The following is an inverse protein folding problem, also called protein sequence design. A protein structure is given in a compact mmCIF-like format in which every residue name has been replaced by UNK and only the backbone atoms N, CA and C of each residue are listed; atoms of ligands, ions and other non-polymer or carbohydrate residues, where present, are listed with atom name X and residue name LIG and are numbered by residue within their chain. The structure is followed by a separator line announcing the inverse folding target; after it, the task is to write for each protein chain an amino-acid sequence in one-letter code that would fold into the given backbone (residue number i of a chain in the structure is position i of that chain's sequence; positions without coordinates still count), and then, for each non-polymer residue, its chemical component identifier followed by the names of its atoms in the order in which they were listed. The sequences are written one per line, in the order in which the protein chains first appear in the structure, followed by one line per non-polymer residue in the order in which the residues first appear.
data_IF_819419290723
#
_entry.id   IF_819419290723
#
_cell.length_a   1.000
_cell.length_b   1.000
_cell.length_c   1.000
_cell.angle_alpha   90.00
_cell.angle_beta   90.00
_cell.angle_gamma   90.00
#
_symmetry.space_group_name_H-M   'P 1'
#
loop_
_entity.id
_entity.type
_entity.pdbx_description
1 polymer ?
#
# COMPACT_ATOMS: atom_id res chain seq x y z
N UNK A 1 2.80 28.78 8.39
CA UNK A 1 1.55 28.97 8.17
C UNK A 1 1.15 27.71 8.10
N UNK A 2 1.79 26.98 6.69
CA UNK A 2 1.12 25.57 6.35
C UNK A 2 0.96 24.25 7.06
N UNK A 3 2.21 24.02 7.87
CA UNK A 3 1.97 23.09 9.09
C UNK A 3 1.23 22.96 9.93
N UNK A 4 0.22 24.41 10.12
CA UNK A 4 -0.77 24.58 11.08
C UNK A 4 -2.03 24.26 10.33
N UNK A 5 -2.14 24.78 9.27
CA UNK A 5 -3.56 24.03 8.17
C UNK A 5 -3.55 22.41 7.83
N UNK A 6 -2.11 21.87 7.63
CA UNK A 6 -2.01 20.39 7.41
C UNK A 6 -2.40 19.70 8.57
N UNK A 7 -2.21 20.26 10.07
CA UNK A 7 -2.86 19.65 10.67
C UNK A 7 -4.01 19.58 11.27
N UNK A 8 -4.58 20.77 10.84
CA UNK A 8 -6.37 20.64 10.77
C UNK A 8 -7.05 20.19 9.72
N UNK A 9 -6.23 19.82 8.58
CA UNK A 9 -6.86 18.91 8.06
C UNK A 9 -6.50 17.16 7.95
N UNK A 10 -5.56 16.88 8.85
CA UNK A 10 -5.41 15.86 9.23
C UNK A 10 -6.08 15.33 10.61
N UNK A 11 -7.82 16.18 10.86
CA UNK A 11 -8.07 16.09 12.03
C UNK A 11 -9.38 14.46 11.79
N UNK A 12 -8.86 13.63 11.08
CA UNK A 12 -9.99 12.41 11.15
C UNK A 12 -9.36 11.33 12.22
N UNK A 13 -10.40 10.76 12.93
CA UNK A 13 -10.53 10.14 13.71
C UNK A 13 -9.01 9.03 14.24
N UNK A 14 -8.69 8.64 12.53
CA UNK A 14 -7.21 7.55 12.58
C UNK A 14 -6.14 8.29 11.84
N UNK A 15 -6.35 9.52 12.10
CA UNK A 15 -5.90 10.21 11.08
C UNK A 15 -3.88 9.96 11.47
N UNK A 16 -4.26 10.08 13.37
CA UNK A 16 -2.85 9.67 14.08
C UNK A 16 -2.04 8.68 14.14
N UNK A 17 -2.89 7.36 13.47
CA UNK A 17 -2.43 6.14 13.54
C UNK A 17 -1.55 5.98 12.81
N UNK A 18 -0.93 4.63 13.04
CA UNK A 18 0.27 4.18 11.54
C UNK A 18 -0.75 3.38 10.33
N UNK A 19 -0.09 3.44 9.78
CA UNK A 19 -0.53 2.98 8.44
C UNK A 19 -0.25 1.62 8.13
N UNK A 20 -1.05 0.43 7.38
CA UNK A 20 -0.85 -0.64 7.01
C UNK A 20 -1.31 -0.40 5.28
N UNK A 21 0.00 -0.52 4.25
CA UNK A 21 0.02 -0.09 2.87
C UNK A 21 -0.02 -1.46 2.71
N UNK A 22 -0.92 -1.79 1.31
CA UNK A 22 -1.01 -3.01 0.25
C UNK A 22 -0.45 -2.95 -1.23
N UNK A 23 0.25 -2.97 -1.46
CA UNK A 23 0.15 -2.74 -3.28
C UNK A 23 0.09 -3.98 -3.71
N UNK A 24 -0.83 -3.98 -5.10
CA UNK A 24 -1.07 -4.94 -5.69
C UNK A 24 -0.43 -4.61 -7.22
N UNK A 25 -0.09 -5.47 -8.28
CA UNK A 25 -0.20 -5.20 -9.37
C UNK A 25 -1.54 -5.49 -10.13
N UNK A 26 -2.00 -4.69 -10.90
CA UNK A 26 -3.21 -4.70 -11.89
C UNK A 26 -2.47 -5.62 -12.86
N UNK A 27 -3.72 -5.29 -14.28
CA UNK A 27 -3.49 -5.98 -15.27
C UNK A 27 -1.94 -5.49 -16.13
N UNK A 28 -1.07 -6.52 -16.57
CA UNK A 28 -0.26 -6.08 -17.44
C UNK A 28 1.24 -7.11 -17.07
N UNK A 29 0.94 -7.99 -16.32
CA UNK A 29 1.71 -9.51 -16.15
C UNK A 29 3.17 -8.47 -15.43
N UNK A 30 4.08 -9.13 -16.11
CA UNK A 30 6.00 -8.78 -15.61
C UNK A 30 6.19 -7.12 -15.07
N UNK A 31 5.53 -6.17 -16.30
CA UNK A 31 5.91 -4.80 -16.50
C UNK A 31 4.46 -4.22 -15.44
N UNK A 32 3.61 -5.14 -14.88
CA UNK A 32 2.68 -4.13 -13.49
C UNK A 32 3.56 -4.89 -12.23
N UNK A 33 3.91 -6.14 -12.29
CA UNK A 33 4.98 -6.51 -10.90
C UNK A 33 5.83 -5.48 -11.06
N UNK A 34 6.80 -5.02 -12.07
CA UNK A 34 8.14 -4.36 -12.04
C UNK A 34 7.31 -2.97 -11.98
N UNK A 35 6.55 -2.16 -11.76
CA UNK A 35 5.61 -0.88 -11.48
C UNK A 35 5.19 -1.05 -10.40
N UNK A 36 4.78 -2.13 -9.61
CA UNK A 36 4.25 -2.15 -8.33
C UNK A 36 5.75 -2.39 -7.57
N UNK A 37 7.17 -3.06 -8.31
CA UNK A 37 7.88 -2.35 -7.14
C UNK A 37 8.93 -1.28 -7.42
N UNK A 38 8.34 -0.55 -7.97
CA UNK A 38 9.13 0.72 -8.23
C UNK A 38 7.94 1.73 -7.11
N UNK A 39 7.08 1.28 -6.92
CA UNK A 39 6.22 2.14 -6.25
C UNK A 39 6.14 1.81 -4.64
N UNK A 40 6.86 0.32 -4.49
CA UNK A 40 7.14 0.31 -3.27
C UNK A 40 8.93 1.05 -2.60
N UNK A 41 9.57 0.68 -3.55
CA UNK A 41 11.14 1.60 -3.62
C UNK A 41 10.41 2.92 -3.31
N UNK A 42 9.62 3.42 -3.76
CA UNK A 42 9.00 5.49 -3.89
C UNK A 42 8.69 5.59 -2.29
N UNK A 43 7.50 4.69 -1.90
CA UNK A 43 7.08 4.48 -0.68
C UNK A 43 8.16 4.60 0.74
N UNK A 44 9.02 3.43 0.76
CA UNK A 44 9.96 3.26 1.40
C UNK A 44 10.98 4.77 1.35
N UNK A 45 11.42 5.12 0.03
CA UNK A 45 12.26 6.45 0.06
C UNK A 45 11.34 7.56 0.85
N UNK A 46 10.00 7.39 0.78
CA UNK A 46 8.97 8.66 1.10
C UNK A 46 9.05 8.82 2.40
N UNK A 47 8.84 7.59 3.05
CA UNK A 47 8.99 7.20 4.46
C UNK A 47 10.12 7.17 5.17
N UNK A 48 11.29 7.43 5.00
CA UNK A 48 13.00 7.38 5.34
C UNK A 48 13.03 9.08 5.57
N UNK A 49 12.68 9.84 4.07
CA UNK A 49 12.58 11.09 4.18
C UNK A 49 11.40 12.12 5.26
N UNK A 50 10.51 11.25 5.64
CA UNK A 50 9.52 11.97 6.39
C UNK A 50 9.71 11.26 7.77
N UNK A 51 10.94 11.02 8.20
CA UNK A 51 11.06 10.14 9.41
C UNK A 51 9.99 9.10 9.67
N UNK A 52 9.12 8.16 9.15
CA UNK A 52 8.77 7.27 9.74
C UNK A 52 9.30 6.00 8.91
N UNK A 53 9.18 4.75 10.07
CA UNK A 53 9.86 3.35 9.94
C UNK A 53 8.51 2.63 9.24
N UNK A 54 9.27 2.39 8.02
CA UNK A 54 8.81 1.15 7.35
C UNK A 54 8.83 -0.40 8.15
N UNK A 55 8.26 -1.32 8.07
CA UNK A 55 8.13 -2.55 8.51
C UNK A 55 7.89 -3.29 7.71
N UNK A 56 8.40 -4.64 6.43
CA UNK A 56 7.81 -4.92 5.67
C UNK A 56 6.99 -6.63 6.27
N UNK A 57 5.56 -6.55 6.18
CA UNK A 57 4.98 -7.89 6.82
C UNK A 57 4.41 -8.51 6.04
N UNK A 58 4.19 -8.20 4.62
CA UNK A 58 4.58 -9.39 4.02
C UNK A 58 4.86 -8.83 1.83
N UNK A 59 6.09 -9.83 2.00
CA UNK A 59 6.42 -9.93 0.35
C UNK A 59 6.59 -11.08 -0.36
N UNK A 60 5.79 -11.01 -1.57
CA UNK A 60 5.46 -11.64 -2.50
C UNK A 60 6.22 -11.57 -3.77
N UNK A 61 7.51 -12.07 -4.03
CA UNK A 61 8.27 -11.52 -5.55
C UNK A 61 7.49 -12.01 -6.43
N UNK A 62 7.27 -11.71 -7.72
CA UNK A 62 6.98 -11.60 -8.85
C UNK A 62 7.71 -12.81 -9.77
N UNK A 63 7.06 -14.02 -10.82
CA UNK A 63 8.31 -14.71 -11.25
C UNK A 63 8.94 -14.80 -12.11
N UNK A 64 8.87 -13.71 -12.81
CA UNK A 64 10.41 -13.08 -14.23
C UNK A 64 10.65 -11.91 -12.67
N UNK A 65 9.86 -10.66 -12.93
CA UNK A 65 10.44 -9.18 -11.73
C UNK A 65 9.79 -8.75 -11.20
N UNK A 66 10.13 -7.90 -10.42
CA UNK A 66 9.18 -7.24 -9.48
C UNK A 66 7.93 -7.97 -8.92
N UNK A 67 7.31 -7.47 -8.09
CA UNK A 67 6.60 -8.34 -6.92
C UNK A 67 5.05 -8.38 -7.09
N UNK A 68 4.27 -9.66 -6.74
CA UNK A 68 2.94 -9.98 -6.98
C UNK A 68 1.99 -9.55 -5.90
N UNK A 69 2.58 -9.08 -5.05
CA UNK A 69 2.21 -8.45 -3.34
C UNK A 69 3.05 -8.02 -2.60
N UNK A 70 2.66 -6.65 -1.77
CA UNK A 70 3.47 -6.67 -0.84
C UNK A 70 2.67 -5.67 0.00
N UNK A 71 2.87 -6.08 1.41
CA UNK A 71 2.04 -5.80 2.59
C UNK A 71 3.49 -4.71 3.34
N UNK A 72 3.06 -3.42 3.70
CA UNK A 72 3.92 -2.74 4.78
C UNK A 72 3.52 -1.92 5.59
N UNK A 73 3.71 -1.95 7.17
CA UNK A 73 3.37 -1.44 7.88
C UNK A 73 4.34 0.57 8.05
N UNK A 74 3.85 1.52 8.24
CA UNK A 74 4.07 2.59 8.33
C UNK A 74 4.15 2.98 9.71
N UNK A 75 5.16 3.43 10.20
CA UNK A 75 5.13 3.39 11.99
C UNK A 75 4.93 4.75 12.05
N UNK A 76 4.76 5.88 12.32
CA UNK A 76 4.75 7.22 12.30
C UNK A 76 3.58 8.19 13.06
N UNK A 77 3.57 9.33 13.44
CA UNK A 77 2.45 10.39 14.02
C UNK A 77 2.08 10.78 12.16
N UNK A 78 0.59 10.50 12.75
CA UNK A 78 0.25 11.08 11.42
C UNK A 78 0.05 10.08 10.53
N UNK A 79 0.98 8.69 10.03
CA UNK A 79 1.42 8.48 9.20
C UNK A 79 0.12 7.81 8.10
N UNK A 80 -1.14 6.96 8.56
CA UNK A 80 -2.24 7.31 8.08
C UNK A 80 -2.82 8.56 7.71
N UNK A 81 -2.99 9.59 8.11
CA UNK A 81 -3.22 10.88 7.45
C UNK A 81 -3.00 10.98 6.54
N UNK A 82 -1.45 11.01 6.13
CA UNK A 82 -0.24 11.50 4.81
C UNK A 82 -0.94 10.25 3.71
N UNK A 83 -0.70 8.87 4.21
CA UNK A 83 -1.11 8.02 3.07
C UNK A 83 -2.32 7.65 2.65
N UNK A 84 -3.55 8.11 3.49
CA UNK A 84 -4.62 8.23 2.55
C UNK A 84 -4.86 8.79 1.69
N UNK A 85 -4.16 10.07 1.37
CA UNK A 85 -4.34 10.46 0.34
C UNK A 85 -3.99 9.61 -0.93
N UNK A 86 -2.83 8.46 -0.53
CA UNK A 86 -2.34 7.52 -1.91
C UNK A 86 -3.13 6.39 -2.18
N UNK A 87 -4.49 6.06 -1.59
CA UNK A 87 -5.05 5.27 -1.84
C UNK A 87 -5.80 5.44 -3.30
N UNK A 88 -5.63 4.04 -4.14
CA UNK A 88 -5.90 4.24 -5.41
C UNK A 88 -5.42 3.57 -6.43
N UNK A 89 -5.75 3.75 -7.85
CA UNK A 89 -4.63 3.25 -8.88
C UNK A 89 -4.07 4.05 -9.27
N UNK A 90 -2.55 3.30 -9.48
CA UNK A 90 -1.73 4.14 -9.99
C UNK A 90 -1.35 3.85 -11.33
N UNK A 91 -1.36 4.68 -11.99
CA UNK A 91 -1.10 4.04 -14.01
C UNK A 91 0.27 4.93 -14.20
N UNK A 92 1.26 3.98 -15.03
CA UNK A 92 2.39 3.79 -15.39
C UNK A 92 2.22 4.09 -16.78
N UNK A 93 2.54 4.83 -17.83
CA UNK A 93 2.59 4.56 -19.24
C UNK A 93 4.15 5.15 -19.36
N UNK A 94 5.19 3.89 -20.17
CA UNK A 94 6.23 3.93 -20.34
C UNK A 94 6.64 3.01 -21.62
N UNK A 95 7.74 2.64 -21.85
CA UNK A 95 8.33 1.53 -23.07
C UNK A 95 8.65 0.38 -21.94
N UNK A 96 8.30 -0.36 -22.08
CA UNK A 96 8.75 -1.54 -21.38
C UNK A 96 10.20 -1.91 -21.80
N UNK A 97 10.65 -2.34 -20.32
CA UNK A 97 12.20 -3.19 -21.26
C UNK A 97 12.02 -4.81 -21.15
N UNK A 98 10.58 -4.82 -21.10
CA UNK A 98 10.75 -6.73 -21.51
C UNK A 98 9.99 -6.40 -22.75
N UNK A 99 9.26 -5.66 -23.35
CA UNK A 99 9.04 -5.67 -24.77
C UNK A 99 10.40 -5.33 -25.78
N UNK A 100 9.97 -6.61 -26.42
CA UNK A 100 11.66 -6.83 -27.73
C UNK A 100 11.40 -5.77 -28.41
N UNK A 101 9.93 -5.19 -28.88
CA UNK A 101 9.64 -4.33 -30.03
C UNK A 101 9.58 -3.36 -29.33
N UNK A 102 9.59 -2.72 -28.07
CA UNK A 102 10.10 -1.18 -27.64
C UNK A 102 8.24 -0.68 -27.73
N UNK A 103 7.59 -0.99 -27.58
CA UNK A 103 6.15 -0.49 -27.76
C UNK A 103 5.68 0.02 -26.51
N UNK A 104 5.39 1.07 -26.33
CA UNK A 104 4.65 1.68 -25.12
C UNK A 104 3.35 1.23 -24.42
N UNK A 105 3.92 0.85 -23.16
CA UNK A 105 2.96 -0.69 -22.17
C UNK A 105 1.86 0.19 -21.26
N UNK A 106 1.49 0.40 -21.15
CA UNK A 106 0.43 0.87 -19.51
C UNK A 106 -0.08 -0.08 -18.63
N UNK A 107 0.57 0.10 -17.31
CA UNK A 107 0.35 -0.90 -16.39
C UNK A 107 -0.43 -0.06 -15.27
N UNK A 108 -0.93 -0.78 -14.72
CA UNK A 108 -1.68 -0.04 -12.96
C UNK A 108 -1.03 -1.22 -11.85
N UNK A 109 -0.76 -0.08 -10.93
CA UNK A 109 -1.04 -1.03 -9.38
C UNK A 109 -1.94 -0.38 -8.11
N UNK A 110 -2.90 -1.17 -7.47
CA UNK A 110 -3.66 -0.53 -6.69
C UNK A 110 -2.80 -0.29 -5.21
N UNK A 111 -2.71 0.76 -4.93
CA UNK A 111 -2.76 1.25 -3.70
C UNK A 111 -3.64 1.23 -2.59
N UNK A 112 -3.89 0.59 -1.74
CA UNK A 112 -4.63 0.66 -0.60
C UNK A 112 -3.92 0.51 0.98
N UNK A 113 -4.54 1.66 1.62
CA UNK A 113 -4.28 2.38 2.93
C UNK A 113 -5.23 2.02 3.45
N UNK A 114 -4.63 1.35 5.17
CA UNK A 114 -5.81 1.04 5.88
C UNK A 114 -4.81 1.84 7.62
N UNK A 115 -5.78 2.11 8.41
CA UNK A 115 -5.25 2.50 9.56
C UNK A 115 -4.94 1.26 10.64
N UNK A 116 -3.75 1.18 11.09
CA UNK A 116 -3.19 0.32 12.27
C UNK A 116 -4.18 0.41 13.52
N UNK A 117 -4.95 -0.53 13.55
CA UNK A 117 -6.11 -0.67 14.77
C UNK A 117 -5.39 -1.76 15.83
N UNK A 118 -5.24 -0.69 17.06
CA UNK A 118 -4.96 -1.88 18.27
C UNK A 118 -6.53 -2.60 18.53
N UNK A 119 -6.13 -3.83 18.82
CA UNK A 119 -7.38 -4.83 18.83
C UNK A 119 -8.32 -4.45 20.19
N UNK A 120 -7.83 -3.67 21.37
CA UNK A 120 -8.21 -3.20 22.27
C UNK A 120 -9.85 -2.56 22.43
N UNK A 121 -9.74 -2.06 21.30
CA UNK A 121 -11.43 -1.62 21.56
C UNK A 121 -12.23 -1.94 20.25
N UNK A 122 -12.29 -2.86 19.88
CA UNK A 122 -13.28 -3.89 18.69
C UNK A 122 -13.71 -5.31 19.41
N UNK A 123 -14.98 -5.09 20.38
CA UNK A 123 -15.42 -6.31 20.59
C UNK A 123 -16.30 -6.54 19.28
N UNK A 124 -15.72 -7.57 18.94
CA UNK A 124 -16.53 -8.62 17.87
C UNK A 124 -17.09 -9.62 18.38
N UNK A 125 -18.40 -9.46 18.38
CA UNK A 125 -19.29 -11.00 18.89
C UNK A 125 -19.67 -11.83 18.07
N UNK A 126 -18.73 -12.61 17.87
CA UNK A 126 -18.66 -13.59 16.41
C UNK A 126 -19.92 -14.30 16.64
N UNK A 127 -20.98 -14.22 15.76
CA UNK A 127 -21.86 -15.34 15.99
C UNK A 127 -21.31 -16.62 15.91
N UNK A 128 -21.19 -17.80 16.67
CA UNK A 128 -20.41 -19.12 15.89
C UNK A 128 -21.34 -19.55 14.93
N UNK A 129 -22.52 -19.54 14.70
CA UNK A 129 -23.27 -20.18 13.19
C UNK A 129 -22.97 -19.21 12.25
N UNK A 130 -22.10 -18.52 12.31
CA UNK A 130 -21.56 -17.69 10.73
C UNK A 130 -20.58 -18.52 10.63
N UNK A 131 -19.43 -19.49 11.03
CA UNK A 131 -18.76 -20.22 10.71
C UNK A 131 -19.07 -21.21 10.03
N UNK A 132 -18.85 -20.89 8.80
CA UNK A 132 -18.27 -22.17 8.27
C UNK A 132 -17.17 -22.97 7.68
N UNK A 133 -16.82 -23.91 8.60
CA UNK A 133 -15.44 -24.69 8.72
C UNK A 133 -15.73 -25.44 7.33
N UNK A 134 -15.31 -25.42 6.10
CA UNK A 134 -14.64 -26.81 5.62
C UNK A 134 -13.63 -27.43 6.18
N UNK A 135 -13.57 -28.54 6.59
CA UNK A 135 -12.93 -29.42 6.51
C UNK A 135 -12.44 -30.31 5.79
N UNK A 136 -11.67 -30.21 4.95
CA UNK A 136 -11.00 -31.26 3.85
C UNK A 136 -9.95 -32.09 5.15
#
# INVERSE_FOLDING_TARGET
MDQFELQLLLDGPYDANNAIVELHPGAGGTESQDWTNMLLRMYQRYCEQQGFKVEIMDYLPGDEAGVKSVTFAVKGHNAYGYLKAEKGVHRLVRISPFDSSGRRHTSFASCDVIPEFNNADIEIDINPDDIHSRYI
#
